data_IF_657259188663
#
_entry.id   IF_657259188663
#
_cell.length_a   1.000
_cell.length_b   1.000
_cell.length_c   1.000
_cell.angle_alpha   90.00
_cell.angle_beta   90.00
_cell.angle_gamma   90.00
#
_symmetry.space_group_name_H-M   'P 1'
#
loop_
_entity.id
_entity.type
_entity.pdbx_description
1 polymer ?
#
# COMPACT_ATOMS: atom_id res chain seq x y z
N UNK A 1 -22.80 7.50 19.22
CA UNK A 1 -22.30 6.81 17.87
C UNK A 1 -21.41 5.35 18.07
N UNK A 2 -21.35 4.57 17.17
CA UNK A 2 -20.52 3.56 16.80
C UNK A 2 -19.17 4.14 16.89
N UNK A 3 -17.71 3.67 17.28
CA UNK A 3 -16.76 4.64 17.11
C UNK A 3 -16.12 3.93 15.14
N UNK A 4 -17.12 2.82 14.83
CA UNK A 4 -16.92 2.60 13.82
C UNK A 4 -17.69 3.16 12.82
N UNK A 5 -18.83 4.50 12.98
CA UNK A 5 -19.44 5.01 12.38
C UNK A 5 -18.53 6.10 10.97
N UNK A 6 -17.86 6.54 11.56
CA UNK A 6 -16.86 7.68 10.72
C UNK A 6 -15.37 6.77 11.00
N UNK A 7 -14.54 7.37 10.14
CA UNK A 7 -12.99 7.12 9.92
C UNK A 7 -12.40 7.89 11.31
N UNK A 8 -11.48 7.43 11.88
CA UNK A 8 -10.90 7.81 13.13
C UNK A 8 -9.87 8.63 12.62
N UNK A 9 -9.51 10.17 12.51
CA UNK A 9 -8.67 11.36 12.75
C UNK A 9 -7.48 11.08 13.86
N UNK A 10 -7.61 10.14 14.26
CA UNK A 10 -5.87 10.46 15.40
C UNK A 10 -4.98 9.73 14.42
N UNK A 11 -3.76 10.49 14.49
CA UNK A 11 -2.88 10.47 14.12
C UNK A 11 -1.90 8.97 14.97
N UNK A 12 -1.15 7.79 13.94
CA UNK A 12 -0.64 6.96 14.50
C UNK A 12 0.72 7.24 14.92
N UNK A 13 1.26 6.26 15.72
CA UNK A 13 2.72 6.89 16.70
C UNK A 13 3.71 6.87 15.54
N UNK A 14 3.58 5.98 14.26
CA UNK A 14 4.61 5.99 13.34
C UNK A 14 4.41 6.99 12.50
N UNK A 15 3.01 7.81 12.35
CA UNK A 15 3.85 9.40 11.58
C UNK A 15 4.45 10.32 12.61
N UNK A 16 5.48 9.81 13.61
CA UNK A 16 5.93 10.89 14.20
C UNK A 16 7.38 10.56 14.49
N UNK A 17 7.81 12.16 14.67
CA UNK A 17 9.31 12.13 13.67
C UNK A 17 10.37 12.35 14.87
N UNK A 18 9.87 11.58 16.05
CA UNK A 18 10.65 11.14 16.97
C UNK A 18 11.00 9.61 17.40
N UNK A 19 10.19 8.92 16.51
CA UNK A 19 10.49 7.65 16.89
C UNK A 19 12.05 6.97 16.42
N UNK A 20 12.77 6.09 17.65
CA UNK A 20 14.22 5.78 17.70
C UNK A 20 13.72 4.84 16.37
N UNK A 21 15.02 4.49 15.35
CA UNK A 21 15.05 3.74 14.17
C UNK A 21 14.88 2.03 14.34
N UNK A 22 15.59 2.23 15.28
CA UNK A 22 15.24 0.36 16.37
C UNK A 22 13.68 0.20 16.59
N UNK A 23 12.92 0.99 16.73
CA UNK A 23 11.37 0.34 16.89
C UNK A 23 10.87 0.28 15.61
N UNK A 24 11.17 1.25 14.91
CA UNK A 24 10.56 1.93 13.20
C UNK A 24 11.00 0.40 12.61
N UNK A 25 12.27 -0.17 13.08
CA UNK A 25 12.97 -1.54 12.32
C UNK A 25 11.96 -2.90 12.87
N UNK A 26 11.93 -2.47 14.18
CA UNK A 26 10.58 -3.60 14.58
C UNK A 26 9.37 -3.74 14.29
N UNK A 27 8.96 -2.49 14.10
CA UNK A 27 7.21 -2.33 13.66
C UNK A 27 7.16 -2.50 12.03
N UNK A 28 8.68 -2.29 11.17
CA UNK A 28 8.42 -2.93 9.69
C UNK A 28 8.96 -4.69 9.82
N UNK A 29 9.26 -5.03 10.27
CA UNK A 29 9.76 -6.47 10.43
C UNK A 29 8.37 -7.16 11.17
N UNK A 30 7.03 -6.65 11.79
CA UNK A 30 6.15 -7.23 11.89
C UNK A 30 5.14 -7.20 11.45
N UNK A 31 4.94 -5.68 10.64
CA UNK A 31 3.96 -5.41 9.67
C UNK A 31 4.18 -6.57 8.28
N UNK A 32 5.48 -6.73 7.97
CA UNK A 32 5.90 -7.32 7.13
C UNK A 32 5.74 -8.68 7.52
N UNK A 33 5.65 -9.63 8.53
CA UNK A 33 4.89 -10.82 9.22
C UNK A 33 3.35 -10.44 8.91
N UNK A 34 2.58 -10.07 9.67
CA UNK A 34 0.93 -9.89 9.87
C UNK A 34 0.88 -9.46 8.09
N UNK A 35 0.98 -8.63 7.67
CA UNK A 35 1.03 -8.98 5.84
C UNK A 35 0.64 -10.25 5.36
N UNK A 36 2.40 -10.74 5.37
CA UNK A 36 2.67 -12.22 4.67
C UNK A 36 1.65 -13.19 5.30
N UNK A 37 1.06 -13.44 6.51
CA UNK A 37 0.26 -14.08 6.99
C UNK A 37 -1.27 -14.16 6.91
N UNK A 38 -1.83 -12.76 6.60
CA UNK A 38 -3.29 -12.38 6.42
C UNK A 38 -3.32 -12.34 5.09
N UNK A 39 -2.19 -12.74 4.10
CA UNK A 39 -2.24 -12.65 2.34
C UNK A 39 -2.43 -11.28 1.77
N UNK A 40 -1.39 -9.87 2.54
CA UNK A 40 -1.40 -8.97 1.92
C UNK A 40 -1.03 -9.00 0.62
N UNK A 41 0.16 -9.59 0.54
CA UNK A 41 0.98 -9.89 -0.73
C UNK A 41 -0.15 -10.48 -1.80
N UNK A 42 -0.41 -11.43 -1.22
CA UNK A 42 -1.63 -11.90 -2.19
C UNK A 42 -2.28 -10.87 -3.08
N UNK A 43 -2.76 -10.22 -2.04
CA UNK A 43 -3.56 -8.79 -2.92
C UNK A 43 -3.18 -8.32 -3.56
N UNK A 44 -2.23 -8.12 -3.38
CA UNK A 44 -1.28 -6.47 -3.96
C UNK A 44 -0.60 -7.11 -5.42
N UNK A 45 -0.42 -8.32 -5.50
CA UNK A 45 -0.21 -9.37 -6.78
C UNK A 45 -1.81 -9.37 -7.31
N UNK A 46 -2.61 -9.77 -7.03
CA UNK A 46 -3.34 -10.09 -8.04
C UNK A 46 -4.32 -8.13 -8.05
N UNK A 47 -3.51 -7.06 -7.65
CA UNK A 47 -4.19 -5.94 -8.40
C UNK A 47 -3.18 -5.99 -9.17
N UNK A 48 -1.60 -6.01 -9.27
CA UNK A 48 -0.81 -6.14 -10.96
C UNK A 48 -1.52 -6.94 -11.48
N UNK A 49 -1.69 -8.05 -11.44
CA UNK A 49 -2.25 -9.35 -12.37
C UNK A 49 -4.03 -9.05 -13.06
N UNK A 50 -4.38 -7.59 -12.25
CA UNK A 50 -6.19 -7.15 -12.63
C UNK A 50 -5.56 -5.84 -13.71
N UNK A 51 -4.76 -5.30 -13.55
CA UNK A 51 -4.05 -4.42 -14.77
C UNK A 51 -3.41 -4.82 -15.65
N UNK A 52 -2.51 -5.82 -15.54
CA UNK A 52 -0.95 -6.21 -16.57
C UNK A 52 -1.71 -7.41 -16.95
N UNK A 53 -2.02 -7.37 -18.47
CA UNK A 53 -2.05 -8.52 -18.98
C UNK A 53 -0.92 -9.13 -19.70
N UNK A 54 -0.11 -9.68 -18.71
CA UNK A 54 1.15 -10.62 -18.96
C UNK A 54 1.27 -11.71 -20.31
N UNK A 55 0.42 -11.95 -20.57
CA UNK A 55 0.55 -12.57 -21.82
C UNK A 55 0.87 -11.14 -23.35
N UNK A 56 0.65 -10.42 -23.35
CA UNK A 56 0.83 -9.30 -23.42
C UNK A 56 2.31 -8.61 -23.43
N UNK A 57 2.82 -8.86 -22.85
CA UNK A 57 4.09 -8.63 -22.45
C UNK A 57 5.48 -9.06 -23.26
N UNK A 58 6.04 -9.59 -24.24
CA UNK A 58 6.94 -9.61 -24.28
C UNK A 58 8.30 -9.70 -23.44
N UNK A 59 8.88 -10.78 -23.55
CA UNK A 59 10.29 -11.17 -23.08
C UNK A 59 11.50 -9.74 -22.96
N UNK A 60 11.04 -8.89 -23.76
CA UNK A 60 12.65 -7.83 -23.92
C UNK A 60 11.36 -6.44 -23.40
N UNK A 61 10.21 -6.72 -22.73
CA UNK A 61 9.69 -5.78 -22.41
C UNK A 61 9.52 -5.61 -20.62
N UNK A 62 10.41 -4.49 -20.15
CA UNK A 62 10.11 -4.51 -18.65
C UNK A 62 8.92 -3.70 -18.07
N UNK A 63 8.55 -4.42 -17.07
CA UNK A 63 7.25 -3.88 -16.30
C UNK A 63 7.81 -3.21 -15.29
N UNK A 64 7.34 -2.06 -15.55
CA UNK A 64 7.60 -1.05 -14.53
C UNK A 64 6.40 -0.60 -13.15
N UNK A 65 6.78 -1.00 -11.84
CA UNK A 65 5.78 -1.04 -10.81
C UNK A 65 6.04 0.02 -9.45
N UNK A 66 5.28 0.75 -9.06
CA UNK A 66 5.85 2.07 -8.16
C UNK A 66 4.92 1.47 -7.16
N UNK A 67 5.64 1.40 -5.83
CA UNK A 67 4.68 1.76 -4.49
C UNK A 67 4.91 3.19 -4.03
N UNK A 68 3.48 3.47 -3.71
CA UNK A 68 3.40 5.03 -2.85
C UNK A 68 3.67 4.57 -1.21
N UNK A 69 4.36 4.99 -0.55
CA UNK A 69 4.17 4.65 1.22
C UNK A 69 4.68 3.35 1.00
N UNK A 70 5.71 2.76 0.32
CA UNK A 70 6.54 1.71 0.35
C UNK A 70 7.13 0.84 2.02
N UNK A 71 7.07 2.20 2.86
CA UNK A 71 7.49 1.89 3.97
C UNK A 71 8.84 0.94 4.25
N UNK A 72 8.27 -0.05 4.82
CA UNK A 72 9.94 -1.33 4.59
C UNK A 72 9.72 -2.23 3.23
N UNK A 73 9.09 -1.68 2.23
CA UNK A 73 9.58 -2.16 1.15
C UNK A 73 9.02 -3.92 0.85
N UNK A 74 8.41 -4.42 1.66
CA UNK A 74 8.13 -5.73 1.95
C UNK A 74 7.12 -6.20 0.63
N UNK A 75 6.19 -5.67 0.37
CA UNK A 75 5.28 -5.38 -1.09
C UNK A 75 6.20 -5.48 -2.48
N UNK A 76 7.24 -4.67 -2.78
CA UNK A 76 8.12 -4.84 -3.73
C UNK A 76 8.86 -5.85 -3.91
N UNK A 77 9.78 -6.38 -2.50
CA UNK A 77 9.96 -7.56 -2.32
C UNK A 77 9.62 -9.06 -2.85
N UNK A 78 7.75 -9.08 -2.53
CA UNK A 78 7.47 -9.96 -3.27
C UNK A 78 6.98 -9.86 -4.66
N UNK A 79 6.42 -9.04 -4.73
CA UNK A 79 6.52 -8.78 -6.28
C UNK A 79 7.54 -9.16 -7.23
N UNK A 80 8.85 -8.42 -6.81
CA UNK A 80 10.24 -9.25 -7.05
C UNK A 80 10.11 -10.56 -7.46
N UNK A 81 10.02 -11.33 -6.27
CA UNK A 81 10.08 -13.05 -6.26
C UNK A 81 8.82 -13.39 -7.36
N UNK A 82 7.75 -12.52 -7.32
CA UNK A 82 6.71 -13.00 -7.89
C UNK A 82 6.81 -13.29 -9.24
N UNK A 83 7.50 -11.74 -9.96
CA UNK A 83 8.14 -11.57 -11.06
C UNK A 83 9.05 -12.41 -11.59
N UNK A 84 10.09 -12.86 -10.50
CA UNK A 84 11.33 -13.81 -11.07
C UNK A 84 10.84 -15.19 -10.86
N UNK A 85 9.94 -15.37 -10.18
CA UNK A 85 9.26 -17.29 -10.56
C UNK A 85 8.46 -17.48 -12.05
N UNK A 86 8.32 -16.24 -12.73
CA UNK A 86 7.77 -16.16 -14.05
C UNK A 86 8.30 -15.27 -15.14
N UNK A 87 9.60 -15.58 -14.85
CA UNK A 87 10.08 -14.92 -15.83
C UNK A 87 10.08 -13.51 -16.40
N UNK A 88 9.43 -12.70 -15.50
CA UNK A 88 8.82 -11.24 -15.88
C UNK A 88 10.07 -10.61 -15.24
N UNK A 89 10.41 -9.22 -17.04
CA UNK A 89 11.50 -8.73 -16.12
C UNK A 89 10.78 -6.99 -15.33
N UNK A 90 10.96 -6.84 -14.81
CA UNK A 90 10.49 -5.58 -13.83
C UNK A 90 11.72 -4.79 -13.34
N UNK A 91 11.22 -3.32 -13.22
CA UNK A 91 11.80 -2.31 -12.55
C UNK A 91 11.12 -2.21 -11.61
N UNK A 92 11.20 -1.71 -9.75
CA UNK A 92 10.21 -1.57 -9.05
C UNK A 92 10.84 -0.42 -8.41
N UNK A 93 10.08 0.55 -8.18
CA UNK A 93 10.35 1.83 -7.49
C UNK A 93 9.33 1.80 -5.71
N UNK A 94 10.21 2.23 -5.05
CA UNK A 94 9.93 2.67 -3.95
C UNK A 94 9.48 4.20 -2.97
N UNK A 95 8.47 4.88 -3.18
CA UNK A 95 8.45 6.03 -2.34
C UNK A 95 8.15 6.31 -0.96
N UNK A 96 8.80 6.46 0.08
CA UNK A 96 8.28 6.66 0.93
C UNK A 96 8.92 7.67 1.56
N UNK A 97 8.11 8.67 2.44
CA UNK A 97 8.80 10.10 2.72
C UNK A 97 9.42 10.02 3.89
N UNK A 98 9.33 8.84 4.79
CA UNK A 98 10.14 8.55 6.39
C UNK A 98 11.57 8.00 5.99
N UNK A 99 12.48 8.39 6.01
CA UNK A 99 13.90 8.35 5.46
C UNK A 99 14.28 7.38 6.40
N UNK A 100 13.59 6.81 7.52
CA UNK A 100 14.36 5.61 8.45
C UNK A 100 13.91 4.10 8.08
N UNK A 101 12.67 4.52 7.31
CA UNK A 101 12.03 3.59 5.96
C UNK A 101 12.45 3.04 5.39
N UNK A 102 12.70 4.46 4.41
CA UNK A 102 13.44 3.62 3.32
C UNK A 102 14.77 3.31 3.42
N UNK A 103 15.55 3.74 4.51
CA UNK A 103 17.10 2.88 4.99
C UNK A 103 16.93 1.60 5.60
N UNK A 104 15.82 1.35 6.30
CA UNK A 104 15.43 0.12 6.57
C UNK A 104 15.06 -0.75 5.08
N UNK A 105 14.29 -0.21 4.08
CA UNK A 105 13.91 -0.91 3.02
C UNK A 105 14.96 -1.39 2.03
N UNK A 106 16.15 -0.15 2.27
CA UNK A 106 17.62 -0.75 1.08
C UNK A 106 18.65 -1.78 1.56
N UNK A 107 18.18 -1.48 3.31
CA UNK A 107 19.39 -2.74 3.99
C UNK A 107 18.77 -4.18 4.00
N UNK A 108 17.25 -4.34 3.37
CA UNK A 108 16.23 -5.43 2.72
C UNK A 108 16.25 -5.45 1.20
N UNK A 109 16.86 -5.37 0.02
CA UNK A 109 16.27 -5.14 -1.14
C UNK A 109 16.55 -6.84 -1.65
N UNK A 110 16.88 -7.94 -0.64
CA UNK A 110 16.73 -9.52 -1.00
C UNK A 110 16.80 -9.81 -2.29
N UNK A 111 18.10 -9.34 -2.80
CA UNK A 111 18.98 -9.18 -3.79
C UNK A 111 18.13 -8.39 -5.10
N UNK A 112 16.75 -8.16 -4.99
CA UNK A 112 16.09 -7.54 -6.15
C UNK A 112 16.43 -5.93 -6.19
N UNK A 113 16.90 -5.35 -7.53
CA UNK A 113 17.01 -4.19 -7.75
C UNK A 113 15.89 -3.08 -7.62
N UNK A 114 15.66 -2.37 -6.59
CA UNK A 114 14.83 -1.93 -6.36
C UNK A 114 14.79 -0.23 -5.75
N UNK A 115 14.50 0.85 -6.84
CA UNK A 115 15.40 1.74 -6.77
C UNK A 115 14.15 2.88 -5.88
N UNK A 116 14.57 2.83 -4.62
CA UNK A 116 14.09 3.95 -2.97
C UNK A 116 14.22 5.00 -3.38
N UNK A 117 13.21 5.99 -3.18
CA UNK A 117 13.40 7.62 -3.68
C UNK A 117 12.80 8.20 -1.72
N UNK A 118 13.21 8.50 -1.28
CA UNK A 118 13.12 9.15 0.00
C UNK A 118 12.87 10.66 -0.17
N UNK A 119 11.13 10.49 -0.60
CA UNK A 119 10.43 12.24 -0.69
C UNK A 119 9.14 11.51 -0.54
N UNK A 120 8.40 13.32 -0.88
CA UNK A 120 6.93 13.43 -0.81
C UNK A 120 6.82 12.95 -2.38
N UNK A 121 5.58 11.88 -2.16
CA UNK A 121 5.31 11.41 -3.95
C UNK A 121 4.96 12.33 -4.80
N UNK A 122 4.52 13.78 -3.85
CA UNK A 122 3.77 14.78 -4.80
C UNK A 122 5.20 15.61 -5.45
N UNK A 123 6.35 15.07 -5.20
CA UNK A 123 7.49 15.92 -5.84
C UNK A 123 8.57 14.86 -6.51
N UNK A 124 8.05 13.70 -6.53
CA UNK A 124 8.24 12.83 -7.40
C UNK A 124 7.99 13.07 -9.12
N UNK A 125 9.20 13.17 -9.86
CA UNK A 125 9.05 13.54 -11.01
C UNK A 125 9.30 12.13 -11.78
N UNK A 126 8.48 11.34 -12.96
CA UNK A 126 8.85 9.80 -13.69
C UNK A 126 9.50 10.26 -14.49
N UNK A 127 10.72 10.11 -15.41
CA UNK A 127 11.33 10.62 -16.77
C UNK A 127 10.59 9.99 -17.96
N UNK A 128 10.17 8.60 -17.25
CA UNK A 128 9.08 7.42 -18.17
C UNK A 128 8.05 6.93 -16.72
N UNK A 129 6.54 6.98 -17.50
CA UNK A 129 5.61 6.61 -16.43
C UNK A 129 6.20 5.28 -16.08
N UNK A 130 5.55 4.84 -14.57
CA UNK A 130 5.35 3.86 -14.27
C UNK A 130 3.90 2.74 -15.38
N UNK A 131 4.15 2.24 -15.53
CA UNK A 131 3.30 1.25 -15.88
C UNK A 131 2.00 1.05 -14.95
N UNK A 132 2.46 0.40 -13.65
CA UNK A 132 1.42 0.52 -12.35
C UNK A 132 2.02 1.16 -11.50
N UNK A 133 0.65 1.64 -10.69
CA UNK A 133 0.92 2.65 -9.45
C UNK A 133 0.52 2.11 -8.61
N UNK A 134 0.83 1.71 -7.12
CA UNK A 134 -0.18 1.58 -5.91
C UNK A 134 0.72 1.72 -4.94
N UNK A 135 -0.89 1.65 -3.81
CA UNK A 135 -0.70 1.77 -2.48
C UNK A 135 -1.08 0.58 -1.55
N UNK A 136 -0.15 0.32 -0.77
CA UNK A 136 -0.40 -0.68 0.68
C UNK A 136 -0.73 -0.36 1.87
N UNK A 137 -1.87 -0.29 2.49
CA UNK A 137 -2.14 0.07 4.11
C UNK A 137 -0.93 1.82 3.95
N UNK A 138 -1.62 2.54 3.04
CA UNK A 138 -0.99 4.09 3.29
C UNK A 138 -2.16 4.59 2.61
N UNK A 139 -3.41 4.52 2.23
CA UNK A 139 -4.28 5.55 1.87
C UNK A 139 -5.09 6.20 3.09
N UNK A 140 -5.67 5.15 3.78
CA UNK A 140 -5.74 5.57 5.45
C UNK A 140 -5.44 6.50 6.78
N UNK A 141 -4.32 6.58 6.27
CA UNK A 141 -3.24 7.66 6.75
C UNK A 141 -3.93 9.14 6.42
N UNK A 142 -4.61 9.24 5.38
CA UNK A 142 -5.09 10.85 4.36
C UNK A 142 -6.25 11.14 4.64
N UNK A 143 -6.61 12.14 4.49
CA UNK A 143 -7.85 12.96 5.08
C UNK A 143 -8.57 12.78 3.39
N UNK A 144 -10.10 13.27 3.63
CA UNK A 144 -10.82 13.11 1.82
C UNK A 144 -10.34 13.65 0.82
N UNK A 145 -9.78 14.71 1.20
CA UNK A 145 -9.32 15.94 0.25
C UNK A 145 -7.92 15.10 -0.42
N UNK A 146 -6.87 14.80 0.78
CA UNK A 146 -5.78 14.22 0.07
C UNK A 146 -5.64 13.31 -0.23
N UNK A 147 -6.76 12.43 -0.31
CA UNK A 147 -6.91 11.18 -1.09
C UNK A 147 -7.66 11.22 -2.66
N UNK A 148 -8.26 12.53 -2.67
CA UNK A 148 -8.82 12.69 -4.06
C UNK A 148 -7.32 13.22 -4.75
N UNK A 149 -6.76 14.07 -4.20
CA UNK A 149 -5.21 14.66 -4.86
C UNK A 149 -4.45 13.49 -5.02
N UNK A 150 -4.09 12.29 -4.03
CA UNK A 150 -3.05 10.80 -4.16
C UNK A 150 -3.92 10.41 -5.59
N UNK A 151 -5.31 10.21 -5.77
CA UNK A 151 -6.08 9.25 -6.89
C UNK A 151 -5.52 10.25 -8.21
N UNK A 152 -5.48 11.37 -8.36
CA UNK A 152 -5.71 12.22 -9.61
C UNK A 152 -4.17 11.98 -9.60
N UNK A 153 -2.94 12.54 -8.41
CA UNK A 153 -1.23 11.86 -8.64
C UNK A 153 -1.46 10.45 -9.44
N UNK A 154 -2.09 9.24 -8.90
CA UNK A 154 -1.61 7.79 -9.27
C UNK A 154 -2.28 8.20 -10.79
N UNK A 155 -3.35 8.54 -10.98
CA UNK A 155 -4.17 8.21 -12.48
C UNK A 155 -3.29 9.14 -12.97
N UNK A 156 -3.06 10.37 -13.00
CA UNK A 156 -1.96 10.74 -14.15
C UNK A 156 -0.41 10.27 -14.47
N UNK A 157 -0.20 9.82 -13.23
CA UNK A 157 1.55 9.23 -13.13
C UNK A 157 1.43 7.53 -13.87
N UNK A 158 0.38 6.78 -14.11
CA UNK A 158 0.44 5.42 -14.67
C UNK A 158 -0.34 5.34 -15.93
N UNK A 159 0.61 4.41 -16.93
CA UNK A 159 -0.02 3.98 -17.57
C UNK A 159 -0.87 3.26 -18.35
N UNK A 160 -0.91 2.52 -17.16
CA UNK A 160 -1.78 1.22 -17.43
C UNK A 160 -3.20 1.59 -16.23
N UNK A 161 -2.74 1.60 -15.66
CA UNK A 161 -3.35 2.04 -14.22
C UNK A 161 -3.23 2.40 -12.82
N UNK A 162 -3.70 2.01 -11.86
CA UNK A 162 -3.44 2.07 -10.66
C UNK A 162 -4.45 1.36 -9.58
N UNK A 163 -3.49 0.60 -8.53
CA UNK A 163 -4.48 0.02 -7.17
C UNK A 163 -4.46 0.30 -5.91
N UNK A 164 -5.10 0.52 -4.94
CA UNK A 164 -4.89 0.63 -3.87
C UNK A 164 -5.52 -0.65 -2.70
N UNK A 165 -5.02 -1.45 -1.93
CA UNK A 165 -5.37 -2.08 -1.02
C UNK A 165 -5.16 -1.58 0.01
N UNK A 166 -6.43 -1.62 0.47
CA UNK A 166 -6.23 -1.17 2.37
C UNK A 166 -7.39 -1.90 2.91
N UNK A 167 -7.50 -1.52 4.59
CA UNK A 167 -8.08 -1.60 5.37
C UNK A 167 -9.77 -1.50 5.19
N UNK A 168 -10.78 -2.33 5.62
CA UNK A 168 -11.85 -2.18 5.66
C UNK A 168 -12.22 -1.98 7.49
N UNK A 169 -12.97 -0.58 7.59
CA UNK A 169 -13.17 -0.58 9.02
C UNK A 169 -14.76 -1.60 9.20
N UNK A 170 -14.01 -2.42 10.01
CA UNK A 170 -14.84 -3.03 10.85
C UNK A 170 -14.75 -3.91 11.99
N UNK A 171 -15.99 -4.48 12.61
CA UNK A 171 -15.83 -4.41 14.34
C UNK A 171 -14.59 -5.86 14.56
N UNK A 172 -15.19 -6.49 13.77
CA UNK A 172 -14.32 -7.98 13.86
C UNK A 172 -13.03 -7.55 13.57
N UNK A 173 -12.34 -7.33 12.52
CA UNK A 173 -10.86 -6.57 11.79
C UNK A 173 -10.01 -5.69 13.10
N UNK A 174 -11.42 -4.91 14.29
CA UNK A 174 -10.77 -4.34 15.10
C UNK A 174 -10.49 -4.86 16.32
N UNK A 175 -11.06 -5.66 16.73
CA UNK A 175 -10.52 -6.66 17.62
C UNK A 175 -9.80 -7.58 17.43
N UNK A 176 -9.89 -8.53 16.15
CA UNK A 176 -8.89 -9.63 15.88
C UNK A 176 -7.76 -9.12 15.81
N UNK A 177 -7.18 -7.67 15.22
CA UNK A 177 -6.05 -7.41 14.95
C UNK A 177 -5.70 -6.95 16.77
N UNK A 178 -6.19 -6.01 17.23
CA UNK A 178 -6.12 -5.44 19.10
C UNK A 178 -5.77 -6.75 19.71
N UNK A 179 -6.17 -8.10 19.70
CA UNK A 179 -5.75 -9.26 20.74
C UNK A 179 -4.68 -9.72 19.83
N UNK A 180 -4.76 -9.82 18.86
CA UNK A 180 -3.58 -11.00 18.27
C UNK A 180 -2.00 -9.79 18.55
N UNK A 181 -2.13 -8.68 18.53
CA UNK A 181 -1.01 -7.74 18.36
C UNK A 181 -0.74 -7.32 20.19
N UNK A 182 -1.66 -7.34 20.84
CA UNK A 182 -1.74 -7.63 22.30
C UNK A 182 -0.60 -9.07 22.89
N UNK A 183 -0.87 -10.17 22.23
CA UNK A 183 -0.64 -11.08 22.63
C UNK A 183 0.95 -11.49 22.13
N UNK A 184 1.31 -10.81 20.77
CA UNK A 184 1.73 -11.89 19.43
C UNK A 184 2.86 -10.48 19.55
N UNK A 185 2.61 -9.21 19.12
CA UNK A 185 3.65 -8.50 19.70
C UNK A 185 4.50 -7.77 19.90
N UNK A 186 5.78 -7.27 19.88
CA UNK A 186 6.85 -7.16 20.96
C UNK A 186 6.80 -5.13 20.66
N UNK A 187 6.27 -4.91 19.20
CA UNK A 187 6.51 -3.43 18.85
C UNK A 187 5.13 -2.83 19.80
N UNK A 188 5.53 -2.01 20.70
CA UNK A 188 4.80 -0.87 21.07
C UNK A 188 4.07 -0.18 20.20
N UNK A 189 4.19 0.01 19.10
CA UNK A 189 4.08 0.54 17.80
C UNK A 189 2.66 -0.11 17.40
N UNK A 190 3.25 -1.08 16.83
CA UNK A 190 1.98 -2.55 16.18
C UNK A 190 0.85 -2.26 17.16
N UNK A 191 0.93 -2.47 18.71
CA UNK A 191 0.02 -2.50 19.15
C UNK A 191 -0.86 -1.85 19.58
N UNK A 192 -0.14 -0.17 18.95
CA UNK A 192 -1.17 0.77 19.42
C UNK A 192 -1.67 1.14 17.90
N UNK A 193 -1.11 1.18 16.79
CA UNK A 193 -1.08 1.70 15.62
C UNK A 193 -2.29 0.40 14.81
N UNK A 194 -1.81 -0.77 14.93
CA UNK A 194 -2.56 -1.78 14.17
C UNK A 194 -4.29 -1.16 14.22
N UNK A 195 -4.33 -1.67 15.31
CA UNK A 195 -6.10 -1.45 15.44
C UNK A 195 -6.85 -0.03 15.59
N UNK A 196 -5.57 0.81 15.43
CA UNK A 196 -6.22 2.60 14.89
C UNK A 196 -6.21 3.09 13.29
N UNK A 197 -5.50 1.53 12.55
CA UNK A 197 -5.43 1.84 11.14
C UNK A 197 -6.85 1.44 10.85
N UNK A 198 -7.14 -0.09 11.60
CA UNK A 198 -8.34 -0.86 11.14
C UNK A 198 -9.92 0.32 11.20
N UNK A 199 -9.38 1.56 12.23
CA UNK A 199 -10.45 2.98 12.42
C UNK A 199 -10.42 4.28 11.76
N UNK A 200 -9.13 3.83 10.93
CA UNK A 200 -8.87 4.84 9.82
C UNK A 200 -9.28 4.51 8.48
N UNK A 201 -9.78 3.06 8.69
CA UNK A 201 -10.51 2.07 7.41
C UNK A 201 -11.05 2.39 6.60
N UNK A 202 -11.52 1.85 5.17
CA UNK A 202 -13.26 2.58 4.86
C UNK A 202 -14.05 1.52 4.93
N UNK A 203 -15.20 2.27 4.65
CA UNK A 203 -16.29 1.35 4.58
C UNK A 203 -16.33 1.67 2.80
N UNK A 204 -17.09 0.80 1.79
CA UNK A 204 -17.65 0.70 0.68
C UNK A 204 -18.29 2.44 0.27
N UNK A 205 -19.00 2.58 0.51
CA UNK A 205 -19.28 4.07 0.11
C UNK A 205 -18.74 5.04 0.48
N UNK A 206 -17.77 4.98 1.32
CA UNK A 206 -16.91 5.98 1.55
C UNK A 206 -15.96 6.03 0.01
N UNK A 207 -15.34 4.75 0.18
CA UNK A 207 -14.47 5.00 -0.99
C UNK A 207 -15.25 5.20 -2.58
N UNK A 208 -16.55 4.99 -2.35
CA UNK A 208 -17.27 5.11 -3.92
C UNK A 208 -17.53 6.40 -4.28
N UNK A 209 -17.49 7.21 -2.78
CA UNK A 209 -18.09 8.16 -2.85
C UNK A 209 -16.67 9.43 -3.64
N UNK A 210 -15.54 9.00 -2.64
CA UNK A 210 -14.10 9.61 -3.31
C UNK A 210 -13.64 9.39 -4.53
N UNK A 211 -13.94 8.42 -4.98
CA UNK A 211 -13.51 7.75 -6.43
C UNK A 211 -14.34 8.81 -7.46
N UNK A 212 -15.73 9.06 -6.95
CA UNK A 212 -16.31 9.87 -7.66
C UNK A 212 -16.41 11.23 -7.44
N UNK A 213 -15.83 11.53 -6.52
CA UNK A 213 -15.48 12.59 -6.91
C UNK A 213 -14.24 13.45 -7.08
N UNK A 214 -13.44 12.50 -7.44
CA UNK A 214 -11.78 12.54 -7.84
C UNK A 214 -12.36 11.75 -9.94
N UNK A 215 -13.38 11.56 -10.05
CA UNK A 215 -13.75 12.12 -11.51
C UNK A 215 -12.51 10.40 -11.93
N UNK A 216 -13.08 8.78 -11.22
CA UNK A 216 -12.56 8.17 -11.54
C UNK A 216 -13.76 7.60 -11.50
N UNK A 217 -14.51 6.89 -12.83
CA UNK A 217 -15.70 6.14 -12.97
C UNK A 217 -15.07 4.98 -13.40
N UNK A 218 -14.13 4.83 -13.95
CA UNK A 218 -14.17 3.11 -14.86
C UNK A 218 -12.73 2.44 -13.13
N UNK A 219 -13.51 1.98 -12.34
CA UNK A 219 -12.93 1.04 -11.42
C UNK A 219 -13.76 -0.02 -11.07
N UNK A 220 -12.96 -1.09 -10.31
CA UNK A 220 -13.44 -2.28 -9.77
C UNK A 220 -12.96 -1.99 -8.21
N UNK A 221 -13.75 -2.47 -6.82
CA UNK A 221 -13.56 -2.32 -5.83
C UNK A 221 -13.92 -3.68 -4.99
N UNK A 222 -13.39 -4.83 -4.73
CA UNK A 222 -13.40 -5.72 -4.26
C UNK A 222 -13.07 -5.95 -2.70
N UNK A 223 -13.69 -6.78 -1.98
CA UNK A 223 -13.64 -7.18 -0.62
C UNK A 223 -12.40 -8.42 -0.63
N UNK A 224 -11.54 -8.77 0.00
CA UNK A 224 -10.44 -9.33 0.21
C UNK A 224 -10.28 -9.87 1.58
N UNK A 225 -9.90 -10.74 1.74
CA UNK A 225 -9.25 -11.48 3.19
C UNK A 225 -8.31 -10.53 3.43
N UNK A 226 -7.95 -10.42 4.70
CA UNK A 226 -8.55 -10.27 5.86
C UNK A 226 -9.14 -8.68 5.92
N UNK A 227 -10.92 -8.68 5.88
CA UNK A 227 -11.12 -7.28 5.84
C UNK A 227 -10.08 -5.71 5.31
N UNK A 228 -10.47 -6.67 3.82
CA UNK A 228 -9.33 -5.31 2.74
C UNK A 228 -10.24 -4.70 1.68
N UNK A 229 -9.92 -3.72 0.90
CA UNK A 229 -10.43 -3.45 0.05
C UNK A 229 -9.45 -3.46 -0.97
N UNK A 230 -9.63 -3.92 -2.12
CA UNK A 230 -8.90 -4.09 -3.28
C UNK A 230 -9.61 -3.46 -4.05
N UNK A 231 -9.18 -1.78 -4.69
CA UNK A 231 -9.64 -0.56 -5.62
C UNK A 231 -8.92 -0.83 -6.79
N UNK A 232 -9.48 -1.11 -8.00
CA UNK A 232 -8.10 -0.91 -9.54
C UNK A 232 -8.98 -0.14 -9.85
N UNK A 233 -8.36 0.92 -10.87
CA UNK A 233 -8.28 2.00 -11.63
C UNK A 233 -7.14 1.41 -12.82
N UNK A 234 -8.37 1.07 -14.01
CA UNK A 234 -7.31 1.28 -15.20
C UNK A 234 -7.68 1.91 -16.25
N UNK A 235 -6.61 2.76 -17.20
CA UNK A 235 -6.92 3.39 -18.13
C UNK A 235 -7.46 3.06 -19.38
N UNK A 236 -8.48 4.04 -19.82
CA UNK A 236 -9.22 3.37 -21.44
C UNK A 236 -8.23 3.30 -22.36
N UNK A 237 -8.18 2.22 -23.07
CA UNK A 237 -7.37 1.74 -23.99
C UNK A 237 -7.82 2.33 -25.69
#
# INVERSE_FOLDING_TARGET
MSKFSHRSNKKELLDRDDIPFEDIKQNMKELDFINTWLGGHAITINGIESLVKLSAFQLSDKLTICEMGCGGGDNLRAIGKWCKERDISVILIGIDMNPNCIAYARSRTDNFDIDFISDDYRNVHFETKPDVIFSSLFCHHFTNEELQQQFAWMKQNTKLGFFVNDLQRHPLAYYSIKWLTKLFSKSYLVKNDAPLSVLRGFHKNELSQLLSQSSIINYQLKWKWAFRWLLTYKHEQ
#
